data_IF_780402244558
#
_entry.id   IF_780402244558
#
_cell.length_a   1.000
_cell.length_b   1.000
_cell.length_c   1.000
_cell.angle_alpha   90.00
_cell.angle_beta   90.00
_cell.angle_gamma   90.00
#
_symmetry.space_group_name_H-M   'P 1'
#
loop_
_entity.id
_entity.type
_entity.pdbx_description
1 polymer ?
#
# COMPACT_ATOMS: atom_id res chain seq x y z
N UNK A 1 -18.41 3.91 1.66
CA UNK A 1 -17.37 3.22 2.86
C UNK A 1 -15.82 2.43 1.97
N UNK A 2 -14.89 3.09 2.47
CA UNK A 2 -13.48 3.10 1.55
C UNK A 2 -13.15 1.28 1.64
N UNK A 3 -12.40 1.01 0.82
CA UNK A 3 -12.25 -0.70 0.33
C UNK A 3 -10.64 -1.02 1.07
N UNK A 4 -10.58 -2.40 1.39
CA UNK A 4 -8.97 -2.51 0.90
C UNK A 4 -9.08 -3.60 -0.48
N UNK A 5 -7.74 -3.39 -1.04
CA UNK A 5 -7.56 -4.03 -2.45
C UNK A 5 -6.29 -5.08 -2.57
N UNK A 6 -6.14 -5.79 -3.00
CA UNK A 6 -4.63 -6.30 -3.04
C UNK A 6 -4.74 -6.75 -4.34
N UNK A 7 -3.49 -6.53 -4.85
CA UNK A 7 -3.61 -6.88 -6.28
C UNK A 7 -2.02 -7.63 -6.00
N UNK A 8 -2.48 -8.86 -6.62
CA UNK A 8 -1.13 -9.92 -6.63
C UNK A 8 -1.08 -9.77 -8.03
N UNK A 9 0.39 -10.16 -7.84
CA UNK A 9 1.73 -10.29 -9.11
C UNK A 9 2.72 -11.52 -9.05
N UNK A 10 3.04 -11.81 -9.58
CA UNK A 10 4.08 -12.72 -10.32
C UNK A 10 5.31 -12.01 -10.04
N UNK A 11 6.12 -12.54 -9.74
CA UNK A 11 7.97 -11.40 -9.85
C UNK A 11 7.96 -10.48 -11.30
N UNK A 12 8.68 -9.28 -11.44
CA UNK A 12 8.50 -9.11 -12.68
C UNK A 12 7.11 -8.54 -13.55
N UNK A 13 6.29 -8.83 -12.85
CA UNK A 13 5.17 -8.74 -13.27
C UNK A 13 4.53 -6.76 -13.40
N UNK A 14 5.39 -5.90 -13.27
CA UNK A 14 5.24 -5.18 -13.33
C UNK A 14 4.46 -4.26 -12.02
N UNK A 15 4.34 -4.53 -11.46
CA UNK A 15 3.64 -4.17 -10.23
C UNK A 15 3.60 -2.55 -9.80
N UNK A 16 5.07 -2.62 -9.47
CA UNK A 16 5.26 -1.30 -9.24
C UNK A 16 5.12 -0.22 -10.14
N UNK A 17 4.99 -0.70 -11.54
CA UNK A 17 4.84 0.07 -12.84
C UNK A 17 3.43 0.59 -12.63
N UNK A 18 2.57 -0.74 -12.23
CA UNK A 18 0.64 -0.13 -11.82
C UNK A 18 1.16 0.71 -10.72
N UNK A 19 1.39 0.40 -10.03
CA UNK A 19 0.99 1.29 -8.55
C UNK A 19 1.53 2.68 -8.88
N UNK A 20 2.39 3.07 -9.34
CA UNK A 20 2.97 4.21 -9.84
C UNK A 20 2.09 5.05 -10.92
N UNK A 21 1.54 4.24 -12.19
CA UNK A 21 0.49 4.82 -12.85
C UNK A 21 -0.74 5.65 -11.88
N UNK A 22 -1.33 4.44 -11.29
CA UNK A 22 -2.45 4.49 -10.67
C UNK A 22 -2.29 5.90 -9.22
N UNK A 23 -0.93 5.96 -8.95
CA UNK A 23 -0.61 7.12 -8.53
C UNK A 23 -0.29 8.83 -8.87
N UNK A 24 -0.15 8.05 -10.22
CA UNK A 24 0.18 9.11 -11.23
C UNK A 24 -1.30 9.86 -11.52
N UNK A 25 -2.18 8.96 -11.93
CA UNK A 25 -3.57 8.85 -12.32
C UNK A 25 -4.53 10.37 -11.36
N UNK A 26 -4.09 10.02 -10.29
CA UNK A 26 -4.58 10.26 -9.16
C UNK A 26 -4.18 12.11 -8.56
N UNK A 27 -2.93 12.09 -9.18
CA UNK A 27 -2.42 13.21 -8.83
C UNK A 27 -2.36 14.56 -9.76
N UNK A 28 -2.52 13.60 -10.90
CA UNK A 28 -3.19 14.64 -11.97
C UNK A 28 -4.32 15.19 -11.80
N UNK A 29 -5.54 14.41 -11.26
CA UNK A 29 -6.44 15.19 -10.82
C UNK A 29 -6.11 16.01 -9.52
N UNK A 30 -5.05 16.09 -9.15
CA UNK A 30 -5.27 17.10 -7.91
C UNK A 30 -5.31 16.63 -6.69
N UNK A 31 -5.48 15.13 -6.98
CA UNK A 31 -5.46 14.53 -5.47
C UNK A 31 -4.63 13.68 -4.96
N UNK A 32 -4.22 13.43 -3.66
CA UNK A 32 -2.79 13.47 -2.79
C UNK A 32 -3.18 11.55 -2.52
N UNK A 33 -2.10 11.15 -3.04
CA UNK A 33 -1.67 10.18 -1.99
C UNK A 33 -0.77 9.92 -1.43
N UNK A 34 -0.47 8.52 -0.35
CA UNK A 34 0.27 7.95 0.37
C UNK A 34 1.05 6.90 -0.03
N UNK A 35 2.21 6.98 -0.47
CA UNK A 35 3.11 5.52 -1.07
C UNK A 35 3.58 5.36 0.75
N UNK A 36 3.43 3.98 0.44
CA UNK A 36 3.92 3.14 1.70
C UNK A 36 4.84 1.88 1.09
N UNK A 37 6.12 1.76 1.85
CA UNK A 37 6.74 0.09 1.61
C UNK A 37 7.15 -0.28 3.10
N UNK A 38 7.06 -1.79 3.33
CA UNK A 38 7.67 -2.33 4.66
C UNK A 38 9.24 -2.06 4.13
N UNK A 39 9.48 -1.84 5.24
CA UNK A 39 11.13 -1.38 5.59
C UNK A 39 11.96 -2.69 5.86
N UNK A 40 11.89 -3.69 5.14
CA UNK A 40 12.67 -5.19 5.56
C UNK A 40 14.28 -5.20 5.44
N UNK A 41 14.26 -4.61 5.00
CA UNK A 41 16.14 -4.39 4.71
C UNK A 41 16.67 -3.12 4.55
N UNK A 42 17.83 -2.61 4.67
CA UNK A 42 18.63 -1.50 4.31
C UNK A 42 18.61 -1.45 2.59
N UNK A 43 18.92 -2.17 1.42
CA UNK A 43 18.78 -2.46 0.35
C UNK A 43 17.71 -1.80 -0.06
N UNK A 44 17.70 -0.85 -1.32
CA UNK A 44 17.29 -0.11 -2.26
C UNK A 44 16.42 0.55 -2.05
N UNK A 45 16.55 1.26 -0.06
CA UNK A 45 16.12 2.31 0.10
C UNK A 45 14.27 2.27 -0.10
N UNK A 46 13.44 3.67 -0.03
CA UNK A 46 12.46 3.63 -0.38
C UNK A 46 11.92 3.86 -1.36
N UNK A 47 13.02 3.46 -2.80
CA UNK A 47 12.93 3.58 -4.24
C UNK A 47 11.47 1.96 -4.58
N UNK A 48 10.67 2.90 -5.55
CA UNK A 48 9.95 2.10 -6.18
C UNK A 48 10.93 2.08 -7.99
N UNK A 49 10.79 1.55 -8.43
CA UNK A 49 11.50 1.46 -9.58
C UNK A 49 10.62 0.42 -10.81
N UNK A 50 10.23 1.14 -11.97
CA UNK A 50 9.63 0.65 -12.96
C UNK A 50 10.14 -0.70 -13.65
N UNK A 51 9.52 -0.87 -14.61
CA UNK A 51 10.21 -1.92 -15.60
C UNK A 51 10.85 -1.63 -16.56
N UNK A 52 10.21 0.37 -17.01
CA UNK A 52 10.71 1.08 -18.06
C UNK A 52 11.74 1.89 -16.93
N UNK A 53 12.57 1.59 -15.92
CA UNK A 53 13.33 2.36 -15.26
C UNK A 53 12.94 3.44 -14.61
N UNK A 54 11.72 3.35 -14.64
CA UNK A 54 10.55 4.91 -13.91
C UNK A 54 11.23 4.99 -12.21
N UNK A 55 11.65 5.97 -11.43
CA UNK A 55 11.59 5.46 -10.23
C UNK A 55 10.97 6.77 -9.16
N UNK A 56 10.50 6.12 -8.35
CA UNK A 56 9.56 6.86 -7.32
C UNK A 56 9.88 6.81 -6.22
N UNK A 57 9.81 7.45 -5.62
CA UNK A 57 10.27 7.28 -3.75
C UNK A 57 8.97 7.60 -3.10
N UNK A 58 8.88 6.01 -2.22
CA UNK A 58 7.81 5.84 -1.44
C UNK A 58 8.05 7.21 -0.21
N UNK A 59 6.58 7.50 0.20
CA UNK A 59 6.59 8.48 1.27
C UNK A 59 6.86 8.58 2.64
N UNK A 60 6.45 6.90 2.84
CA UNK A 60 6.83 6.05 4.40
C UNK A 60 7.49 4.76 4.00
N UNK A 61 8.18 4.82 4.92
CA UNK A 61 8.89 2.75 4.77
C UNK A 61 8.59 2.74 6.19
N UNK A 62 8.12 1.89 6.26
CA UNK A 62 7.49 1.60 7.31
C UNK A 62 7.61 -0.13 8.37
N UNK A 63 8.94 0.01 9.07
CA UNK A 63 9.31 -0.85 9.89
C UNK A 63 8.55 -1.83 10.36
N UNK A 64 9.07 -3.09 10.94
CA UNK A 64 7.73 -4.17 11.23
C UNK A 64 7.03 -3.56 12.49
N UNK A 65 7.94 -2.96 13.50
CA UNK A 65 7.15 -2.62 14.71
C UNK A 65 6.79 -1.15 14.48
N UNK A 66 6.19 -0.23 13.84
CA UNK A 66 5.20 0.51 13.46
C UNK A 66 4.05 0.12 13.11
N UNK A 67 2.86 0.60 14.08
CA UNK A 67 1.56 0.83 13.95
C UNK A 67 1.52 1.71 12.41
N UNK A 68 0.82 0.73 11.37
CA UNK A 68 0.56 2.20 9.98
C UNK A 68 -0.61 2.67 10.58
N UNK A 69 -1.59 2.37 10.90
CA UNK A 69 -2.87 2.81 11.10
C UNK A 69 -2.42 4.61 11.63
N UNK A 70 -2.19 4.21 12.92
CA UNK A 70 -1.43 5.81 13.10
C UNK A 70 0.07 6.40 12.19
N UNK A 71 0.39 6.22 11.65
CA UNK A 71 1.40 6.42 10.44
C UNK A 71 0.39 7.03 9.28
N UNK A 72 -0.37 6.85 9.16
CA UNK A 72 -0.90 7.13 8.07
C UNK A 72 -2.45 8.56 8.54
N UNK A 73 -2.67 7.81 9.85
CA UNK A 73 -3.31 9.33 9.94
C UNK A 73 -2.65 10.43 10.27
N UNK A 74 -1.17 10.24 11.05
CA UNK A 74 -0.44 11.45 11.12
C UNK A 74 -0.70 12.21 10.12
N UNK A 75 -0.08 11.31 8.45
CA UNK A 75 -0.14 11.99 7.21
C UNK A 75 -0.96 12.00 6.80
N UNK A 76 -2.36 12.42 7.27
CA UNK A 76 -3.82 12.43 6.61
C UNK A 76 -3.79 14.05 7.10
N UNK A 77 -3.69 13.90 8.38
CA UNK A 77 -3.57 15.53 8.93
C UNK A 77 -3.16 17.12 8.00
N UNK A 78 -3.14 16.70 6.97
CA UNK A 78 -2.74 18.29 6.20
C UNK A 78 -3.92 18.78 5.61
N UNK A 79 -3.60 19.85 5.17
CA UNK A 79 -4.51 20.98 4.49
C UNK A 79 -5.32 19.62 3.20
N UNK A 80 -4.60 19.15 2.40
CA UNK A 80 -5.26 18.31 1.74
C UNK A 80 -5.62 16.52 1.61
N UNK A 81 -6.69 16.16 2.27
CA UNK A 81 -7.14 15.15 2.29
C UNK A 81 -6.25 13.69 1.40
N UNK A 82 -6.14 12.37 2.17
CA UNK A 82 -5.62 11.64 1.48
C UNK A 82 -6.71 11.21 0.45
N UNK A 83 -6.41 11.16 -0.77
CA UNK A 83 -7.61 10.02 -1.92
C UNK A 83 -7.20 8.50 -1.43
N UNK A 84 -5.95 8.55 -1.47
CA UNK A 84 -5.64 6.78 -1.72
C UNK A 84 -4.75 6.58 -0.74
N UNK A 85 -4.20 5.07 -0.22
CA UNK A 85 -3.02 5.14 -0.11
C UNK A 85 -2.75 3.40 -0.66
N UNK A 86 -1.41 3.77 -1.23
CA UNK A 86 -1.10 2.70 -1.86
C UNK A 86 0.34 1.93 -1.29
N UNK A 87 0.29 0.55 -1.15
CA UNK A 87 1.24 0.16 -0.45
C UNK A 87 2.05 -0.93 -1.57
N UNK A 88 3.18 -0.80 -1.71
CA UNK A 88 4.03 -1.54 -2.15
C UNK A 88 4.62 -2.80 -1.81
N UNK A 89 4.95 -3.77 -2.04
CA UNK A 89 6.14 -5.38 -1.51
C UNK A 89 5.19 -5.91 -0.50
N UNK A 90 3.75 -5.72 -0.21
CA UNK A 90 2.61 -5.80 1.10
C UNK A 90 2.95 -7.23 1.18
N UNK A 91 3.72 -8.19 0.67
CA UNK A 91 3.71 -9.51 1.34
C UNK A 91 4.44 -9.32 2.21
N UNK A 92 5.50 -8.27 2.85
CA UNK A 92 6.62 -8.44 3.78
C UNK A 92 5.77 -7.26 5.26
N UNK A 93 4.86 -6.58 4.83
CA UNK A 93 3.94 -6.06 6.04
C UNK A 93 3.52 -7.15 7.16
N UNK A 94 3.69 -6.94 9.16
CA UNK A 94 3.15 -8.21 9.36
C UNK A 94 1.80 -8.31 9.49
N UNK A 95 1.31 -9.45 9.83
CA UNK A 95 -0.18 -9.52 10.25
C UNK A 95 -0.93 -8.36 10.92
N UNK A 96 -0.31 -8.23 11.87
CA UNK A 96 -0.67 -6.78 12.87
C UNK A 96 -0.95 -5.68 11.68
N UNK A 97 0.05 -5.59 10.92
CA UNK A 97 0.28 -4.62 9.70
C UNK A 97 -1.13 -4.22 8.74
N UNK A 98 -1.27 -5.36 8.59
CA UNK A 98 -2.58 -5.78 7.59
C UNK A 98 -3.86 -5.45 8.32
N UNK A 99 -3.73 -5.57 9.47
CA UNK A 99 -5.34 -5.16 10.29
C UNK A 99 -5.34 -3.47 10.21
N UNK A 100 -4.14 -2.99 10.44
CA UNK A 100 -3.77 -1.87 10.48
C UNK A 100 -4.07 -1.05 9.45
N UNK A 101 -4.26 -1.47 8.02
CA UNK A 101 -4.25 -0.93 6.92
C UNK A 101 -5.86 -1.20 6.54
N UNK A 102 -6.45 -2.22 6.98
CA UNK A 102 -8.02 -2.38 7.06
C UNK A 102 -8.30 -0.88 8.06
N UNK A 103 -7.61 -1.28 9.30
CA UNK A 103 -8.33 -0.19 9.93
C UNK A 103 -8.62 1.22 9.41
N UNK A 104 -7.58 1.41 8.24
CA UNK A 104 -7.39 3.00 7.77
C UNK A 104 -8.94 2.78 6.89
N UNK A 105 -9.48 1.92 6.38
CA UNK A 105 -10.34 1.81 5.52
C UNK A 105 -12.03 2.30 6.34
N UNK A 106 -12.06 1.46 7.58
CA UNK A 106 -12.92 1.47 8.27
C UNK A 106 -12.71 2.74 8.81
N UNK A 107 -11.96 3.75 9.39
CA UNK A 107 -11.95 4.37 10.28
C UNK A 107 -11.60 5.55 9.53
N UNK A 108 -10.73 5.75 9.04
CA UNK A 108 -10.54 7.45 7.78
C UNK A 108 -11.30 6.94 6.63
N UNK A 109 -11.40 6.19 6.27
CA UNK A 109 -12.53 5.74 5.17
C UNK A 109 -12.00 5.94 3.97
N UNK A 110 -10.16 6.00 4.38
CA UNK A 110 -9.62 6.04 2.87
C UNK A 110 -9.35 4.84 2.22
N UNK A 111 -9.21 4.79 0.61
CA UNK A 111 -9.08 3.17 -0.02
C UNK A 111 -7.66 2.70 0.06
N UNK A 112 -7.08 1.84 -0.03
CA UNK A 112 -6.26 1.20 0.39
C UNK A 112 -5.81 0.33 -0.58
N UNK A 113 -4.64 0.42 -1.36
CA UNK A 113 -4.56 -0.92 -2.20
C UNK A 113 -3.22 -1.60 -2.14
N UNK A 114 -2.92 -2.78 -1.89
CA UNK A 114 -1.44 -3.49 -1.83
C UNK A 114 -1.70 -4.46 -3.09
N UNK A 115 0.08 -3.79 -3.13
CA UNK A 115 0.48 -4.68 -4.47
C UNK A 115 1.83 -5.42 -3.90
N UNK A 116 1.81 -6.99 -4.14
CA UNK A 116 3.07 -7.61 -3.94
C UNK A 116 2.87 -9.07 -4.27
N UNK A 117 3.80 -9.90 -4.13
CA UNK A 117 3.82 -11.18 -4.65
C UNK A 117 2.74 -11.76 -4.06
N UNK A 118 2.09 -13.02 -5.16
CA UNK A 118 0.92 -13.68 -4.30
C UNK A 118 1.08 -14.68 -3.45
N UNK A 119 2.51 -15.31 -3.83
CA UNK A 119 2.62 -16.58 -3.07
C UNK A 119 2.70 -16.44 -1.51
N UNK A 120 3.28 -15.03 -1.20
CA UNK A 120 3.78 -14.72 -0.20
C UNK A 120 3.28 -13.39 0.93
N UNK A 121 2.11 -13.46 0.62
CA UNK A 121 1.18 -12.48 1.25
C UNK A 121 0.62 -13.56 1.78
N UNK A 122 0.57 -13.50 3.38
CA UNK A 122 -0.09 -14.17 4.22
C UNK A 122 -1.41 -14.02 4.83
N UNK A 123 -2.69 -14.03 4.48
CA UNK A 123 -4.09 -13.86 5.15
C UNK A 123 -4.69 -14.94 5.71
N UNK A 124 -4.04 -15.95 6.34
CA UNK A 124 -4.56 -16.54 7.20
C UNK A 124 -4.32 -16.32 8.57
N UNK A 125 -4.98 -17.04 9.32
CA UNK A 125 -5.62 -16.59 10.85
C UNK A 125 -6.56 -15.13 10.78
N UNK A 126 -6.67 -15.02 10.07
CA UNK A 126 -7.59 -13.48 10.46
C UNK A 126 -8.96 -13.63 9.45
N UNK A 127 -9.96 -13.33 10.31
CA UNK A 127 -10.86 -12.86 10.24
C UNK A 127 -11.33 -11.76 9.29
N UNK A 128 -10.32 -10.20 9.68
CA UNK A 128 -10.79 -9.09 9.29
C UNK A 128 -10.37 -9.28 7.71
N UNK A 129 -9.79 -10.11 6.93
CA UNK A 129 -10.14 -10.33 6.07
C UNK A 129 -10.92 -10.76 4.90
N UNK A 130 -11.81 -11.14 5.55
CA UNK A 130 -13.45 -11.26 4.73
C UNK A 130 -13.58 -10.52 3.89
N UNK A 131 -13.64 -9.27 4.36
CA UNK A 131 -13.78 -7.89 4.14
C UNK A 131 -12.81 -7.84 2.50
N UNK A 132 -12.18 -8.03 2.67
CA UNK A 132 -10.80 -7.59 1.39
C UNK A 132 -11.77 -8.41 -0.17
N UNK A 133 -11.55 -7.05 -0.97
CA UNK A 133 -11.63 -7.35 -1.91
C UNK A 133 -10.58 -7.97 -2.85
N UNK A 134 -10.74 -9.17 -3.49
CA UNK A 134 -9.51 -9.40 -4.53
C UNK A 134 -9.58 -9.11 -5.64
N UNK A 135 -8.88 -8.18 -6.70
CA UNK A 135 -8.77 -8.24 -7.70
C UNK A 135 -8.54 -9.34 -8.52
N UNK A 136 -9.17 -9.55 -10.14
CA UNK A 136 -9.02 -10.90 -10.69
C UNK A 136 -7.74 -10.92 -11.31
N UNK A 137 -7.05 -9.69 -10.98
CA UNK A 137 -5.90 -9.19 -12.29
C UNK A 137 -4.64 -9.16 -11.86
#
# INVERSE_FOLDING_TARGET
>A
MAKLYFRYGAMNSGKSTALMQVAHNYEEQGMRVLILKPQVDTKGGGELVSRLGVRRRADLLIPPEVDVFEAVRAASAGEQPLACVLCDESQFFTPAQAEQLFMVTVDLNIPVICYGLRSDFSLKGSVSYTHLTLPTT
#
